data_IF_581056263762
#
_entry.id   IF_581056263762
#
_cell.length_a   1.000
_cell.length_b   1.000
_cell.length_c   1.000
_cell.angle_alpha   90.00
_cell.angle_beta   90.00
_cell.angle_gamma   90.00
#
_symmetry.space_group_name_H-M   'P 1'
#
loop_
_entity.id
_entity.type
_entity.pdbx_description
1 polymer ?
#
# COMPACT_ATOMS: atom_id res chain seq x y z
N UNK A 1 -10.28 -2.48 -7.73
CA UNK A 1 -10.17 -3.03 -6.01
C UNK A 1 -10.31 -1.90 -5.07
N UNK A 2 -9.50 -1.48 -4.92
CA UNK A 2 -10.00 0.04 -4.45
C UNK A 2 -11.09 0.84 -4.31
N UNK A 3 -11.26 1.04 -5.32
CA UNK A 3 -12.85 1.93 -5.58
C UNK A 3 -14.11 0.91 -5.27
N UNK A 4 -14.04 -0.14 -4.68
CA UNK A 4 -14.97 -0.97 -4.08
C UNK A 4 -15.14 -1.13 -2.89
N UNK A 5 -13.43 -1.13 -2.12
CA UNK A 5 -13.58 -1.37 -0.51
C UNK A 5 -13.60 0.19 -0.52
N UNK A 6 -13.61 0.80 -0.57
CA UNK A 6 -14.09 2.79 -0.12
C UNK A 6 -15.65 2.27 -0.11
N UNK A 7 -16.49 2.26 -0.94
CA UNK A 7 -17.99 1.84 -1.08
C UNK A 7 -18.62 0.60 0.20
N UNK A 8 -17.56 -0.20 0.47
CA UNK A 8 -18.51 -1.15 0.98
C UNK A 8 -17.79 -0.94 2.68
N UNK A 9 -17.16 -0.57 3.20
CA UNK A 9 -16.82 0.25 4.01
C UNK A 9 -17.03 0.97 4.97
N UNK A 10 -17.76 2.10 4.37
CA UNK A 10 -18.37 3.09 4.84
C UNK A 10 -16.69 4.35 4.89
N UNK A 11 -16.93 4.23 3.50
CA UNK A 11 -15.03 5.43 3.33
C UNK A 11 -13.73 5.52 4.05
N UNK A 12 -13.03 6.29 3.74
CA UNK A 12 -12.31 6.27 4.42
C UNK A 12 -11.53 5.88 6.04
N UNK A 13 -12.84 6.46 6.57
CA UNK A 13 -12.99 6.12 8.28
C UNK A 13 -12.83 4.57 8.21
N UNK A 14 -14.01 3.95 7.07
CA UNK A 14 -13.72 2.02 7.56
C UNK A 14 -12.73 1.45 7.46
N UNK A 15 -12.00 2.04 5.91
CA UNK A 15 -10.90 1.32 5.71
C UNK A 15 -9.71 1.75 6.90
N UNK A 16 -9.30 2.74 7.47
CA UNK A 16 -8.79 3.32 8.50
C UNK A 16 -8.45 2.10 9.52
N UNK A 17 -9.99 1.48 10.31
CA UNK A 17 -10.06 0.86 11.18
C UNK A 17 -9.52 -0.29 11.43
N UNK A 18 -9.73 -1.13 10.08
CA UNK A 18 -9.05 -2.46 9.44
C UNK A 18 -7.45 -2.68 9.20
N UNK A 19 -6.75 -0.95 8.96
CA UNK A 19 -5.17 -0.74 8.87
C UNK A 19 -4.78 -0.72 10.13
N UNK A 20 -3.41 -1.34 10.59
CA UNK A 20 -2.59 -1.39 11.19
C UNK A 20 -2.24 0.23 11.90
N UNK A 21 -2.23 1.21 10.77
CA UNK A 21 -1.75 2.52 10.94
C UNK A 21 -2.83 3.58 11.10
N UNK A 22 -3.84 3.14 11.23
CA UNK A 22 -5.38 3.69 11.83
C UNK A 22 -5.69 4.86 10.82
N UNK A 23 -5.39 4.91 9.33
CA UNK A 23 -5.52 6.00 8.26
C UNK A 23 -5.59 4.69 7.19
N UNK A 24 -5.76 5.39 5.59
CA UNK A 24 -6.03 5.11 4.61
C UNK A 24 -4.51 5.65 4.02
N UNK A 25 -3.43 4.54 3.09
CA UNK A 25 -2.61 4.94 2.84
C UNK A 25 -2.76 6.45 1.89
N UNK A 26 -1.44 7.17 1.22
CA UNK A 26 -1.55 8.04 0.99
C UNK A 26 -0.39 7.84 -0.58
N UNK A 27 -0.64 7.85 -1.59
CA UNK A 27 0.53 7.41 -3.17
C UNK A 27 2.04 7.85 -2.22
N UNK A 28 2.54 8.89 -1.62
CA UNK A 28 3.35 9.34 -1.26
C UNK A 28 3.91 8.48 -0.60
N UNK A 29 3.20 7.03 0.47
CA UNK A 29 3.62 6.07 1.12
C UNK A 29 4.42 5.10 0.55
N UNK A 30 4.12 4.36 -0.82
CA UNK A 30 4.42 4.23 -2.02
C UNK A 30 5.38 4.45 -2.73
N UNK A 31 6.16 5.71 -3.15
CA UNK A 31 6.71 6.71 -4.03
C UNK A 31 8.25 6.35 -3.15
N UNK A 32 8.72 5.92 -2.28
CA UNK A 32 10.10 5.21 -1.85
C UNK A 32 10.78 3.58 -2.58
N UNK A 33 9.00 3.43 -2.87
CA UNK A 33 8.80 1.83 -2.72
C UNK A 33 9.26 1.56 -4.45
N UNK A 34 8.35 2.80 -5.07
CA UNK A 34 8.49 2.85 -6.46
C UNK A 34 9.63 3.26 -7.12
N UNK A 35 10.70 3.95 -6.33
CA UNK A 35 11.90 4.62 -6.99
C UNK A 35 12.82 3.98 -6.45
N UNK A 36 12.94 3.00 -5.31
CA UNK A 36 14.02 2.05 -5.18
C UNK A 36 13.97 0.66 -6.61
N UNK A 37 12.17 0.27 -6.69
CA UNK A 37 12.34 -0.70 -7.59
C UNK A 37 12.69 -0.44 -9.60
N UNK A 38 12.38 1.16 -9.47
CA UNK A 38 12.64 1.80 -10.79
C UNK A 38 14.03 2.17 -10.88
N UNK A 39 15.38 1.76 -9.45
CA UNK A 39 16.54 2.17 -9.78
C UNK A 39 17.65 1.21 -10.20
N UNK A 40 18.81 1.66 -10.21
CA UNK A 40 19.35 0.71 -10.34
C UNK A 40 20.01 -0.63 -8.50
N UNK A 41 19.42 0.19 -8.02
CA UNK A 41 19.53 -0.88 -6.75
C UNK A 41 19.16 -1.99 -6.65
N UNK A 42 17.81 -2.05 -7.53
CA UNK A 42 17.09 -3.13 -7.59
C UNK A 42 17.53 -4.28 -8.69
N UNK A 43 18.59 -3.97 -9.20
CA UNK A 43 18.82 -5.22 -10.58
C UNK A 43 18.76 -6.52 -10.42
N UNK A 44 18.41 -6.83 -9.32
CA UNK A 44 18.19 -8.35 -8.93
C UNK A 44 17.48 -8.62 -8.09
N UNK A 45 15.96 -7.50 -8.14
CA UNK A 45 14.92 -7.85 -7.53
C UNK A 45 13.41 -8.24 -8.72
N UNK A 46 12.99 -9.30 -8.52
CA UNK A 46 12.29 -9.36 -9.59
C UNK A 46 11.32 -10.54 -9.37
N UNK A 47 9.96 -10.36 -9.19
CA UNK A 47 8.98 -11.37 -9.02
C UNK A 47 8.34 -10.86 -7.18
N UNK A 48 8.82 -10.51 -6.50
CA UNK A 48 8.74 -9.39 -5.10
C UNK A 48 7.70 -9.13 -4.93
N UNK A 49 6.52 -9.66 -4.02
CA UNK A 49 5.83 -8.34 -3.84
C UNK A 49 6.14 -7.76 -2.53
N UNK A 50 5.73 -6.29 -2.78
CA UNK A 50 5.84 -5.40 -1.15
C UNK A 50 4.77 -5.03 -1.13
N UNK A 51 4.70 -5.42 -0.06
CA UNK A 51 3.16 -4.93 0.91
C UNK A 51 3.59 -3.83 2.09
N UNK A 52 2.52 -2.66 1.77
CA UNK A 52 2.94 -1.46 3.02
C UNK A 52 1.92 -1.49 4.36
N UNK A 53 0.75 -2.77 3.99
CA UNK A 53 0.17 -3.27 4.87
C UNK A 53 0.74 -4.97 5.48
N UNK A 54 1.00 -5.38 6.51
CA UNK A 54 1.12 -7.06 7.21
C UNK A 54 0.03 -6.51 7.96
N UNK A 55 -0.57 -8.27 7.68
CA UNK A 55 -1.81 -9.09 7.98
C UNK A 55 -1.49 -10.11 8.59
N UNK A 56 -0.90 -10.15 10.16
CA UNK A 56 -0.60 -11.85 10.44
C UNK A 56 -1.71 -12.78 10.13
#
# INVERSE_FOLDING_TARGET
MTAFGFKTSGGAEGMAKGHPWGRVGEPADMAGVALFLASPAASYVTGAQLVSMVED
#
